data_IF_817947545467
#
_entry.id   IF_817947545467
#
_cell.length_a   1.000
_cell.length_b   1.000
_cell.length_c   1.000
_cell.angle_alpha   90.00
_cell.angle_beta   90.00
_cell.angle_gamma   90.00
#
_symmetry.space_group_name_H-M   'P 1'
#
loop_
_entity.id
_entity.type
_entity.pdbx_description
1 polymer ?
#
# COMPACT_ATOMS: atom_id res chain seq x y z
N UNK A 1 4.35 -38.02 37.76
CA UNK A 1 3.02 -37.09 37.45
C UNK A 1 3.18 -36.60 36.41
N UNK A 2 2.74 -37.01 35.09
CA UNK A 2 2.75 -36.86 33.83
C UNK A 2 2.11 -34.99 34.00
N UNK A 3 2.90 -34.18 33.66
CA UNK A 3 2.54 -32.72 33.59
C UNK A 3 1.28 -32.72 32.48
N UNK A 4 0.52 -32.02 32.18
CA UNK A 4 -0.49 -31.69 31.69
C UNK A 4 -0.29 -29.61 31.09
N UNK A 5 -0.26 -29.62 29.87
CA UNK A 5 0.08 -28.34 29.37
C UNK A 5 -1.21 -28.04 28.43
N UNK A 6 -1.53 -26.41 28.71
CA UNK A 6 -2.69 -26.03 27.29
C UNK A 6 -1.43 -25.41 26.31
N UNK A 7 -1.63 -25.63 25.43
CA UNK A 7 -0.64 -26.00 23.94
C UNK A 7 -1.17 -24.72 23.06
N UNK A 8 -0.94 -24.18 22.56
CA UNK A 8 -1.41 -22.93 21.60
C UNK A 8 -0.39 -23.47 20.37
N UNK A 9 -0.73 -24.12 19.51
CA UNK A 9 -0.22 -24.14 17.85
C UNK A 9 -0.15 -23.36 16.38
N UNK A 10 0.78 -22.74 16.16
CA UNK A 10 0.75 -21.28 15.67
C UNK A 10 1.46 -21.37 14.08
N UNK A 11 0.04 -21.87 12.88
CA UNK A 11 0.93 -22.32 11.33
C UNK A 11 0.79 -20.81 10.50
N UNK A 12 1.13 -20.51 9.35
CA UNK A 12 1.25 -19.59 8.76
C UNK A 12 2.14 -19.62 7.07
N UNK A 13 0.98 -18.78 6.63
CA UNK A 13 1.24 -18.93 5.12
C UNK A 13 1.31 -17.70 4.74
N UNK A 14 2.23 -17.15 3.36
CA UNK A 14 1.62 -15.92 2.84
C UNK A 14 1.75 -15.82 1.66
N UNK A 15 1.16 -15.44 0.87
CA UNK A 15 0.89 -15.02 -1.00
C UNK A 15 1.71 -16.18 -1.55
N UNK A 16 2.72 -15.57 -1.33
CA UNK A 16 3.86 -16.24 -2.25
C UNK A 16 4.59 -17.12 -2.05
N UNK A 17 3.93 -18.02 -0.67
CA UNK A 17 4.44 -18.98 -0.66
C UNK A 17 3.48 -20.50 -0.91
N UNK A 18 1.89 -19.77 -1.40
CA UNK A 18 0.91 -20.53 -1.86
C UNK A 18 1.24 -21.43 -3.23
N UNK A 19 2.31 -20.87 -3.83
CA UNK A 19 2.97 -21.15 -5.41
C UNK A 19 3.54 -22.32 -5.34
N UNK A 20 4.45 -22.44 -3.74
CA UNK A 20 5.30 -23.79 -3.85
C UNK A 20 4.66 -24.90 -3.08
N UNK A 21 3.72 -25.86 -4.20
CA UNK A 21 2.92 -27.01 -3.74
C UNK A 21 2.82 -27.99 -2.50
N UNK A 22 4.33 -28.13 -2.33
CA UNK A 22 4.95 -29.50 -1.60
C UNK A 22 5.39 -29.37 -0.31
N UNK A 23 5.24 -28.18 0.38
CA UNK A 23 6.19 -28.70 1.85
C UNK A 23 5.41 -27.65 2.50
N UNK A 24 4.50 -26.38 2.27
CA UNK A 24 4.35 -25.15 2.41
C UNK A 24 3.07 -25.03 3.34
N UNK A 25 1.95 -26.41 3.17
CA UNK A 25 0.57 -25.97 3.47
C UNK A 25 0.67 -25.62 4.83
N UNK A 26 -0.40 -24.74 5.14
CA UNK A 26 -0.81 -24.73 6.71
C UNK A 26 -1.44 -26.45 7.25
N UNK A 27 -1.73 -27.27 6.50
CA UNK A 27 -2.47 -28.52 7.31
C UNK A 27 -1.00 -29.01 7.72
N UNK A 28 0.21 -29.39 6.74
CA UNK A 28 1.52 -29.93 7.24
C UNK A 28 1.87 -29.32 8.34
N UNK A 29 1.95 -27.93 8.35
CA UNK A 29 2.46 -27.53 9.36
C UNK A 29 1.63 -27.81 11.09
N UNK A 30 0.43 -28.07 10.61
CA UNK A 30 -0.34 -28.77 11.66
C UNK A 30 0.04 -30.23 12.07
N UNK A 31 0.12 -30.95 11.06
CA UNK A 31 0.31 -32.29 11.24
C UNK A 31 1.68 -32.42 11.83
N UNK A 32 3.05 -31.74 11.59
CA UNK A 32 3.85 -31.66 12.32
C UNK A 32 4.00 -30.89 13.49
N UNK A 33 2.97 -30.32 13.76
CA UNK A 33 2.90 -29.52 15.31
C UNK A 33 1.74 -31.02 16.30
N UNK A 34 0.89 -31.40 15.60
CA UNK A 34 0.04 -32.36 16.17
C UNK A 34 0.95 -34.10 16.52
N UNK A 35 1.91 -34.40 15.75
CA UNK A 35 3.27 -35.37 15.50
C UNK A 35 3.69 -34.78 17.04
N UNK A 36 4.43 -34.02 17.02
CA UNK A 36 5.44 -33.33 17.73
C UNK A 36 4.63 -33.20 19.28
N UNK A 37 3.34 -33.25 19.42
CA UNK A 37 2.94 -32.84 21.01
C UNK A 37 2.54 -34.41 21.67
N UNK A 38 1.43 -35.14 20.31
CA UNK A 38 1.12 -36.81 20.42
C UNK A 38 2.60 -37.56 21.05
N UNK A 39 4.19 -37.24 20.81
CA UNK A 39 5.02 -38.12 21.33
C UNK A 39 5.56 -37.01 22.44
N UNK A 40 5.37 -35.74 22.79
CA UNK A 40 6.44 -35.21 23.60
C UNK A 40 5.61 -34.69 24.94
N UNK A 41 3.72 -34.97 24.48
CA UNK A 41 3.21 -33.94 25.75
C UNK A 41 1.77 -34.41 25.73
N UNK A 42 1.63 -36.23 25.85
CA UNK A 42 0.60 -37.01 25.24
C UNK A 42 -0.98 -36.52 25.89
N UNK A 43 -0.78 -36.28 27.02
CA UNK A 43 -2.12 -35.52 27.94
C UNK A 43 -2.07 -34.46 28.22
N UNK A 44 -1.30 -33.56 27.06
CA UNK A 44 -2.12 -31.84 26.74
C UNK A 44 -2.77 -31.65 25.93
N UNK A 45 -3.54 -30.31 25.82
CA UNK A 45 -4.44 -30.02 25.37
C UNK A 45 -3.78 -29.11 24.15
N UNK A 46 -4.21 -29.21 22.63
CA UNK A 46 -3.63 -28.59 21.83
C UNK A 46 -4.92 -27.46 21.26
N UNK A 47 -4.33 -26.50 20.94
CA UNK A 47 -5.62 -25.32 20.09
C UNK A 47 -4.78 -24.52 18.80
N UNK A 48 -5.07 -24.78 17.81
CA UNK A 48 -4.28 -24.26 16.54
C UNK A 48 -4.78 -22.83 16.72
N UNK A 49 -3.97 -21.94 15.82
CA UNK A 49 -4.12 -20.62 15.16
C UNK A 49 -3.40 -20.51 13.87
N UNK A 50 -4.02 -19.91 13.19
CA UNK A 50 -3.41 -19.85 11.64
C UNK A 50 -3.96 -18.82 11.00
N UNK A 51 -2.45 -17.75 9.77
CA UNK A 51 -3.24 -16.39 9.51
C UNK A 51 -2.71 -17.19 8.01
N UNK A 52 -3.63 -16.66 6.89
CA UNK A 52 -3.77 -17.08 5.87
C UNK A 52 -3.01 -15.68 5.22
N UNK A 53 -2.27 -15.76 3.60
CA UNK A 53 -2.26 -14.85 3.20
C UNK A 53 -1.60 -13.64 3.94
N UNK A 54 -0.91 -13.79 4.91
CA UNK A 54 -0.24 -12.66 5.65
C UNK A 54 1.12 -12.77 5.98
N UNK A 55 2.02 -11.94 5.68
CA UNK A 55 3.24 -11.32 5.73
C UNK A 55 4.03 -11.99 7.35
N UNK A 56 4.70 -12.99 6.93
CA UNK A 56 5.76 -12.66 8.30
C UNK A 56 6.57 -11.37 8.71
N UNK A 57 6.32 -10.42 8.52
CA UNK A 57 6.80 -9.40 8.59
C UNK A 57 6.36 -8.30 9.79
N UNK A 58 4.95 -8.55 9.69
CA UNK A 58 4.36 -7.69 10.49
C UNK A 58 3.30 -8.81 11.24
N UNK A 59 3.15 -8.23 12.67
CA UNK A 59 2.89 -8.73 13.53
C UNK A 59 0.75 -8.84 13.86
N UNK A 60 0.93 -7.42 13.34
CA UNK A 60 -0.39 -5.94 13.50
C UNK A 60 -1.59 -6.91 12.37
N UNK A 61 -1.39 -7.83 11.49
CA UNK A 61 -2.17 -7.86 10.55
C UNK A 61 -2.44 -9.13 10.72
N UNK A 62 -2.27 -9.68 11.73
CA UNK A 62 -2.70 -11.51 12.11
C UNK A 62 -3.20 -11.63 13.27
N UNK A 63 -4.72 -11.83 12.06
CA UNK A 63 -6.09 -11.81 13.68
C UNK A 63 -5.46 -13.37 14.39
N UNK A 64 -5.04 -14.66 13.66
CA UNK A 64 -5.19 -15.47 14.51
C UNK A 64 -3.70 -15.52 15.62
N UNK A 65 -2.62 -14.99 15.06
CA UNK A 65 -1.33 -14.25 16.08
C UNK A 65 -2.08 -13.89 17.26
N UNK A 66 -2.91 -12.12 16.86
CA UNK A 66 -3.34 -11.46 18.00
C UNK A 66 -4.11 -12.31 19.11
N UNK A 67 -5.36 -13.10 19.00
CA UNK A 67 -5.93 -13.84 19.39
C UNK A 67 -5.18 -14.97 20.29
N UNK A 68 -4.29 -15.78 19.59
CA UNK A 68 -3.54 -16.46 20.20
C UNK A 68 -2.29 -15.80 21.22
N UNK A 69 -2.27 -14.86 21.03
CA UNK A 69 -1.34 -13.53 22.14
C UNK A 69 -1.91 -13.77 23.22
N UNK A 70 -3.17 -12.96 22.70
CA UNK A 70 -3.72 -12.66 23.94
C UNK A 70 -4.35 -13.50 24.98
N UNK A 71 -4.46 -15.07 24.43
CA UNK A 71 -4.39 -16.56 25.13
C UNK A 71 -3.33 -16.84 26.15
N UNK A 72 -2.18 -16.91 25.19
CA UNK A 72 -0.74 -16.52 26.03
C UNK A 72 -0.58 -15.35 26.91
N UNK A 73 -1.14 -14.47 26.80
CA UNK A 73 -0.69 -13.40 27.96
C UNK A 73 -1.57 -13.34 29.05
N UNK A 74 -2.68 -14.27 28.96
CA UNK A 74 -4.03 -14.02 29.66
C UNK A 74 -3.72 -15.64 30.55
N UNK A 75 -2.34 -16.16 29.92
CA UNK A 75 -2.26 -17.38 30.92
C UNK A 75 -3.05 -18.80 30.57
N UNK A 76 -3.59 -18.88 29.00
CA UNK A 76 -5.12 -19.51 29.12
C UNK A 76 -4.05 -20.78 28.55
N UNK A 77 -2.87 -20.72 27.60
CA UNK A 77 -1.52 -21.54 27.19
C UNK A 77 -0.09 -21.25 28.17
N UNK A 78 0.41 -22.64 28.42
CA UNK A 78 1.92 -22.23 28.89
C UNK A 78 2.41 -22.88 27.51
N UNK A 79 2.22 -23.17 26.50
CA UNK A 79 3.37 -23.60 25.59
C UNK A 79 2.89 -22.99 24.21
N UNK A 80 3.36 -21.69 23.61
CA UNK A 80 3.31 -21.58 22.03
C UNK A 80 4.22 -22.73 21.45
N UNK A 81 3.68 -23.30 20.33
CA UNK A 81 4.34 -24.49 19.59
C UNK A 81 4.47 -23.85 17.74
N UNK A 82 5.76 -23.65 17.44
CA UNK A 82 5.41 -23.67 16.01
C UNK A 82 6.27 -24.40 15.12
N UNK A 83 6.28 -24.37 13.77
CA UNK A 83 7.05 -25.43 12.98
C UNK A 83 8.51 -25.01 12.94
N UNK A 84 8.72 -23.45 12.32
CA UNK A 84 9.96 -22.98 12.62
C UNK A 84 9.63 -21.43 12.89
N UNK A 85 10.80 -20.46 13.27
CA UNK A 85 10.77 -19.37 13.57
C UNK A 85 10.42 -18.46 12.26
N UNK A 86 10.40 -18.92 11.17
CA UNK A 86 10.00 -18.19 10.04
C UNK A 86 8.74 -17.80 10.13
N UNK A 87 7.84 -19.02 10.67
CA UNK A 87 6.19 -18.97 10.41
C UNK A 87 5.81 -18.07 11.74
N UNK A 88 6.81 -18.01 12.97
CA UNK A 88 6.59 -16.60 13.83
C UNK A 88 6.58 -15.43 13.35
N UNK A 89 8.40 -15.18 12.92
CA UNK A 89 8.51 -13.22 12.39
C UNK A 89 9.61 -13.65 11.44
N UNK A 90 9.45 -13.14 10.70
CA UNK A 90 10.87 -12.83 9.44
C UNK A 90 11.51 -11.51 9.74
N UNK A 91 10.98 -10.93 10.76
CA UNK A 91 11.76 -9.81 10.74
C UNK A 91 12.51 -9.85 12.22
N UNK A 92 13.75 -9.69 12.56
CA UNK A 92 14.73 -10.22 13.35
C UNK A 92 14.43 -9.07 14.76
N UNK A 93 13.87 -7.75 14.48
CA UNK A 93 14.22 -7.40 15.76
C UNK A 93 12.79 -7.22 16.62
N UNK A 94 11.88 -7.21 15.73
CA UNK A 94 10.51 -7.13 16.24
C UNK A 94 10.43 -9.15 16.96
N UNK A 95 10.73 -9.87 16.11
CA UNK A 95 10.30 -11.23 16.77
C UNK A 95 11.18 -11.94 18.07
N UNK A 96 12.10 -10.93 18.28
CA UNK A 96 13.38 -11.14 19.32
C UNK A 96 12.78 -10.44 20.89
N UNK A 97 11.99 -9.08 20.16
CA UNK A 97 10.63 -8.50 21.25
C UNK A 97 9.88 -9.11 21.84
N UNK A 98 9.71 -9.64 20.47
CA UNK A 98 8.02 -10.76 20.83
C UNK A 98 8.51 -11.68 21.86
N UNK A 99 9.31 -12.46 21.71
CA UNK A 99 9.78 -13.90 21.69
C UNK A 99 10.79 -13.08 24.01
N UNK A 100 10.71 -12.17 23.72
CA UNK A 100 11.06 -11.55 25.12
C UNK A 100 9.99 -11.40 25.64
N UNK A 101 8.81 -10.66 25.23
CA UNK A 101 7.73 -10.22 25.98
C UNK A 101 6.74 -11.64 26.55
N UNK A 102 6.95 -12.78 25.40
CA UNK A 102 5.61 -13.78 26.26
C UNK A 102 6.98 -14.87 27.11
N UNK A 103 8.18 -14.88 27.11
CA UNK A 103 9.22 -15.71 28.14
C UNK A 103 9.03 -14.71 29.23
N UNK A 104 8.80 -13.52 29.34
CA UNK A 104 8.41 -12.08 30.88
C UNK A 104 7.22 -12.63 30.93
N UNK A 105 6.28 -13.22 30.50
CA UNK A 105 4.76 -14.05 30.98
C UNK A 105 4.98 -15.05 31.08
N UNK A 106 5.84 -15.53 31.13
CA UNK A 106 5.89 -17.06 31.87
C UNK A 106 5.79 -18.08 30.63
N UNK A 107 5.56 -17.74 29.13
CA UNK A 107 5.41 -18.81 28.30
C UNK A 107 6.58 -19.56 27.78
N UNK A 108 6.25 -20.99 27.89
CA UNK A 108 7.60 -21.63 27.09
C UNK A 108 6.85 -21.82 25.32
N UNK A 109 8.35 -21.74 24.79
CA UNK A 109 7.94 -21.41 22.94
C UNK A 109 8.85 -22.63 22.52
N UNK A 110 8.28 -23.39 21.52
CA UNK A 110 9.20 -24.47 21.35
C UNK A 110 9.09 -24.12 19.32
N UNK A 111 10.43 -24.68 18.41
CA UNK A 111 10.41 -24.47 17.19
C UNK A 111 10.75 -25.74 17.06
N UNK A 112 10.05 -26.48 15.96
CA UNK A 112 10.38 -27.85 16.00
C UNK A 112 11.51 -27.93 15.15
N UNK A 113 11.62 -27.43 13.85
CA UNK A 113 12.54 -27.62 12.75
C UNK A 113 13.77 -26.57 13.26
N UNK A 114 13.86 -25.70 13.84
CA UNK A 114 14.71 -24.98 14.37
C UNK A 114 15.50 -25.43 16.04
N UNK A 115 14.86 -26.85 15.72
CA UNK A 115 15.21 -27.77 17.19
C UNK A 115 15.51 -26.72 18.39
N UNK A 116 14.38 -25.81 19.01
CA UNK A 116 14.78 -24.71 19.85
C UNK A 116 13.61 -24.81 21.04
N UNK A 117 13.64 -24.92 22.38
CA UNK A 117 12.97 -24.88 23.63
C UNK A 117 13.05 -23.88 24.48
N UNK A 118 12.88 -22.81 23.99
CA UNK A 118 12.83 -21.25 25.04
C UNK A 118 11.82 -21.62 26.32
N UNK A 119 12.05 -20.91 27.57
CA UNK A 119 13.34 -20.41 27.99
C UNK A 119 14.45 -20.96 27.76
N UNK A 120 15.41 -21.08 27.32
CA UNK A 120 16.80 -21.85 27.40
C UNK A 120 17.96 -20.87 27.15
N UNK A 121 18.91 -20.13 28.56
CA UNK A 121 20.18 -19.07 27.96
C UNK A 121 20.85 -19.52 26.98
N UNK A 122 21.25 -20.75 26.66
CA UNK A 122 21.99 -21.27 25.79
C UNK A 122 21.51 -21.38 24.48
N UNK A 123 20.52 -21.24 24.30
CA UNK A 123 19.30 -21.07 22.96
C UNK A 123 19.06 -19.71 22.72
N UNK A 124 19.27 -18.50 23.32
CA UNK A 124 19.44 -17.13 23.42
C UNK A 124 19.97 -16.47 21.75
N UNK A 125 20.99 -17.33 21.69
CA UNK A 125 22.30 -16.81 21.32
C UNK A 125 22.04 -17.39 19.36
N UNK A 126 21.60 -18.36 19.93
CA UNK A 126 21.05 -19.84 18.53
C UNK A 126 19.67 -18.63 17.93
N UNK A 127 18.79 -18.56 18.93
CA UNK A 127 17.71 -17.73 18.46
C UNK A 127 17.89 -16.54 17.66
N UNK A 128 18.90 -15.91 18.45
CA UNK A 128 19.46 -14.01 17.22
C UNK A 128 19.78 -14.56 16.10
N UNK A 129 20.55 -15.99 15.95
CA UNK A 129 21.27 -16.08 14.81
C UNK A 129 20.18 -16.22 13.94
N UNK A 130 19.34 -17.43 14.29
CA UNK A 130 18.00 -18.04 13.31
C UNK A 130 17.13 -17.11 12.78
N UNK A 131 16.86 -15.75 13.62
CA UNK A 131 16.20 -14.85 13.23
C UNK A 131 16.80 -14.19 12.02
N UNK A 132 17.86 -13.51 12.15
CA UNK A 132 18.79 -13.24 11.37
C UNK A 132 18.60 -13.64 10.00
N UNK A 133 19.01 -15.19 9.89
CA UNK A 133 18.93 -15.76 8.60
C UNK A 133 17.91 -15.76 7.81
N UNK A 134 16.32 -15.98 8.62
CA UNK A 134 15.42 -15.67 8.22
C UNK A 134 15.17 -14.42 7.86
N UNK A 135 15.99 -13.62 8.13
CA UNK A 135 15.43 -12.19 7.40
C UNK A 135 16.49 -11.92 6.66
N UNK A 136 17.67 -12.34 6.34
CA UNK A 136 18.33 -12.46 5.24
C UNK A 136 17.96 -12.36 3.52
N UNK A 137 16.85 -13.57 3.30
CA UNK A 137 16.42 -13.48 2.21
C UNK A 137 15.51 -12.40 1.46
N UNK A 138 14.68 -12.23 2.50
CA UNK A 138 13.42 -10.93 2.30
C UNK A 138 14.01 -9.57 2.09
N UNK A 139 15.51 -9.20 2.67
CA UNK A 139 16.28 -8.09 2.67
C UNK A 139 17.04 -8.29 1.27
N UNK A 140 17.39 -9.51 1.07
CA UNK A 140 18.23 -9.68 -0.28
C UNK A 140 17.40 -9.80 -1.68
N UNK A 141 16.12 -10.29 -1.27
CA UNK A 141 15.01 -9.98 -2.58
C UNK A 141 14.47 -8.48 -2.88
N UNK A 142 14.62 -8.02 -1.89
CA UNK A 142 13.85 -6.52 -1.95
C UNK A 142 15.27 -6.28 -2.75
N UNK A 143 16.72 -5.92 -2.32
CA UNK A 143 17.80 -5.15 -2.92
C UNK A 143 17.98 -5.84 -4.70
N UNK A 144 17.73 -7.13 -4.54
CA UNK A 144 17.29 -7.30 -5.99
C UNK A 144 15.93 -7.13 -7.29
N UNK A 145 15.09 -7.14 -6.79
CA UNK A 145 13.68 -6.70 -7.24
C UNK A 145 13.91 -5.05 -7.35
N UNK A 146 14.51 -4.35 -6.51
CA UNK A 146 14.82 -2.54 -6.50
C UNK A 146 15.91 -2.56 -7.40
N UNK A 147 16.69 -3.05 -7.72
CA UNK A 147 17.97 -3.33 -8.68
C UNK A 147 17.37 -3.41 -10.30
N UNK A 148 16.43 -4.41 -10.25
CA UNK A 148 15.91 -5.10 -11.66
C UNK A 148 14.49 -4.29 -12.43
N UNK A 149 14.29 -3.25 -10.87
CA UNK A 149 12.97 -1.93 -11.63
C UNK A 149 14.00 -0.91 -11.82
N UNK A 150 14.59 -0.61 -11.49
CA UNK A 150 15.84 0.24 -11.67
C UNK A 150 16.38 0.40 -12.89
N UNK A 151 17.18 -0.93 -13.52
CA UNK A 151 17.81 -0.96 -14.71
C UNK A 151 16.56 -0.94 -15.90
N UNK A 152 15.17 -1.56 -15.22
CA UNK A 152 14.24 -1.11 -16.67
C UNK A 152 13.94 0.48 -16.87
N UNK A 153 13.91 0.65 -16.07
CA UNK A 153 13.31 2.18 -15.52
C UNK A 153 14.38 2.61 -16.26
N UNK A 154 15.39 2.83 -15.94
CA UNK A 154 16.84 3.15 -17.08
C UNK A 154 16.94 2.99 -18.23
N UNK A 155 16.59 1.98 -18.86
CA UNK A 155 16.39 1.11 -20.10
C UNK A 155 15.12 1.65 -20.58
N UNK A 156 14.12 2.90 -19.83
CA UNK A 156 12.88 3.32 -20.69
C UNK A 156 11.78 2.50 -20.66
N UNK A 157 11.40 1.26 -19.98
CA UNK A 157 11.01 0.33 -19.67
C UNK A 157 9.85 0.85 -18.53
N UNK A 158 8.62 0.96 -19.32
CA UNK A 158 7.33 1.77 -18.56
C UNK A 158 6.74 0.49 -17.41
N UNK A 159 6.54 0.37 -15.83
CA UNK A 159 6.09 -0.67 -14.98
C UNK A 159 4.76 -0.35 -14.35
N UNK A 160 3.93 0.92 -15.12
CA UNK A 160 2.72 1.05 -14.23
C UNK A 160 1.60 1.19 -15.34
N UNK A 161 0.41 1.81 -15.16
CA UNK A 161 -0.73 1.87 -16.14
C UNK A 161 -0.37 3.37 -16.94
N UNK A 162 -0.58 3.18 -18.54
CA UNK A 162 -0.25 4.45 -19.06
C UNK A 162 -1.06 5.82 -18.27
N UNK A 163 -0.57 6.80 -18.03
CA UNK A 163 -1.31 8.19 -18.35
C UNK A 163 -2.86 8.23 -19.26
N UNK A 164 -3.16 9.16 -18.67
CA UNK A 164 -4.49 9.42 -19.45
C UNK A 164 -4.33 9.94 -20.73
N UNK A 165 -5.03 9.79 -22.19
CA UNK A 165 -4.36 9.93 -23.19
C UNK A 165 -3.67 8.91 -23.92
N UNK A 166 -3.19 8.16 -23.15
CA UNK A 166 -2.21 6.99 -23.75
C UNK A 166 -2.50 5.67 -23.46
N UNK A 167 -2.38 4.73 -23.83
CA UNK A 167 -2.18 2.81 -24.02
C UNK A 167 -0.72 2.42 -24.62
N UNK A 168 -0.30 1.41 -23.67
CA UNK A 168 0.29 0.37 -23.83
C UNK A 168 0.28 -0.71 -25.20
N UNK A 169 1.02 -0.65 -26.39
CA UNK A 169 0.37 -1.65 -26.98
C UNK A 169 1.05 -3.18 -26.69
N UNK A 170 0.91 -3.93 -27.44
CA UNK A 170 1.42 -5.52 -27.54
C UNK A 170 3.47 -5.38 -27.00
N UNK A 171 3.72 -4.50 -27.72
CA UNK A 171 5.01 -4.26 -27.62
C UNK A 171 5.38 -3.23 -26.73
N UNK A 172 4.77 -2.82 -25.51
CA UNK A 172 4.57 -2.13 -24.41
C UNK A 172 5.71 -0.39 -25.41
N UNK A 173 5.23 -0.22 -25.79
CA UNK A 173 5.24 1.29 -26.46
C UNK A 173 3.95 2.14 -26.36
N UNK A 174 4.12 3.30 -26.05
CA UNK A 174 2.90 4.39 -25.51
C UNK A 174 2.39 4.52 -27.45
N UNK A 175 0.99 4.40 -27.36
CA UNK A 175 0.03 4.99 -28.01
C UNK A 175 -1.09 6.34 -27.83
N UNK A 176 -1.25 7.26 -28.57
CA UNK A 176 -2.22 7.91 -28.23
C UNK A 176 -3.40 7.54 -28.38
N UNK A 177 -4.54 7.63 -27.01
CA UNK A 177 -5.74 7.36 -27.46
C UNK A 177 -6.23 9.04 -28.30
N UNK A 178 -7.29 8.85 -29.22
CA UNK A 178 -7.56 10.61 -29.86
C UNK A 178 -8.35 11.02 -28.99
N UNK A 179 -9.40 10.54 -28.37
CA UNK A 179 -10.50 10.86 -27.23
C UNK A 179 -10.03 11.60 -26.39
N UNK A 180 -9.09 10.69 -25.83
CA UNK A 180 -8.57 11.14 -24.43
C UNK A 180 -7.54 12.68 -24.89
N UNK A 181 -6.72 12.62 -25.95
CA UNK A 181 -5.79 13.36 -26.04
C UNK A 181 -6.26 14.75 -26.52
N UNK A 182 -7.58 14.82 -27.25
CA UNK A 182 -8.72 15.93 -27.14
C UNK A 182 -8.76 16.29 -25.98
N UNK A 183 -9.17 15.81 -24.61
CA UNK A 183 -9.54 16.00 -23.54
C UNK A 183 -8.13 16.98 -22.37
N UNK A 184 -6.78 16.06 -22.84
CA UNK A 184 -6.10 16.55 -22.09
C UNK A 184 -5.57 18.01 -22.83
N UNK A 185 -5.91 18.34 -24.23
CA UNK A 185 -5.14 19.51 -24.79
C UNK A 185 -6.82 20.52 -24.40
N UNK A 186 -7.89 20.15 -24.50
CA UNK A 186 -9.04 20.74 -23.82
C UNK A 186 -8.37 21.56 -22.13
N UNK A 187 -7.87 20.36 -21.18
CA UNK A 187 -7.69 20.67 -20.00
C UNK A 187 -6.52 22.36 -19.81
N UNK A 188 -5.31 21.60 -20.79
CA UNK A 188 -4.02 22.79 -21.09
C UNK A 188 -5.10 24.34 -22.06
N UNK A 189 -5.49 24.48 -22.61
CA UNK A 189 -6.39 25.00 -23.52
C UNK A 189 -7.26 26.25 -22.16
N UNK A 190 -8.02 25.51 -21.70
CA UNK A 190 -8.91 26.12 -20.27
C UNK A 190 -8.12 26.61 -19.37
N UNK A 191 -6.89 25.83 -18.90
CA UNK A 191 -5.91 26.81 -18.04
C UNK A 191 -4.93 28.11 -18.20
N UNK A 192 -4.62 27.84 -19.54
CA UNK A 192 -4.40 29.04 -20.21
C UNK A 192 -5.30 30.47 -20.18
N UNK A 193 -6.65 29.89 -20.73
CA UNK A 193 -7.68 31.10 -20.68
C UNK A 193 -8.32 31.38 -19.40
N UNK A 194 -7.56 30.89 -18.49
CA UNK A 194 -7.43 31.37 -16.98
C UNK A 194 -8.25 30.93 -16.08
N UNK A 195 -8.74 29.33 -16.21
CA UNK A 195 -9.85 28.70 -15.16
C UNK A 195 -9.05 27.85 -14.19
N UNK A 196 -9.43 27.73 -13.07
CA UNK A 196 -9.01 27.41 -12.48
C UNK A 196 -8.98 25.97 -12.22
N UNK A 197 -8.51 25.19 -11.88
CA UNK A 197 -8.76 23.50 -11.43
C UNK A 197 -9.85 22.30 -10.93
N UNK A 198 -10.61 23.51 -10.03
CA UNK A 198 -11.82 23.31 -9.91
C UNK A 198 -12.92 23.52 -10.80
N UNK A 199 -12.92 24.63 -11.53
CA UNK A 199 -13.86 25.20 -12.75
C UNK A 199 -13.74 23.99 -13.72
N UNK A 200 -12.33 23.64 -13.99
CA UNK A 200 -11.66 22.65 -15.00
C UNK A 200 -12.64 21.10 -15.12
N UNK A 201 -12.73 21.06 -13.44
CA UNK A 201 -13.21 19.70 -13.17
C UNK A 201 -14.67 19.05 -13.46
N UNK A 202 -15.12 20.61 -12.61
CA UNK A 202 -16.42 20.84 -12.75
C UNK A 202 -17.01 20.66 -14.47
N UNK A 203 -16.67 21.23 -15.04
CA UNK A 203 -17.18 21.36 -16.65
C UNK A 203 -17.21 20.07 -16.88
N UNK A 204 -15.97 19.19 -16.77
CA UNK A 204 -15.42 18.10 -17.61
C UNK A 204 -16.50 17.22 -17.21
N UNK A 205 -16.88 17.07 -16.10
CA UNK A 205 -17.85 15.98 -15.05
C UNK A 205 -19.57 16.95 -15.53
N UNK A 206 -19.41 18.16 -15.51
CA UNK A 206 -20.78 18.75 -16.59
C UNK A 206 -20.98 18.24 -17.96
N UNK A 207 -20.20 17.85 -18.48
CA UNK A 207 -20.02 17.68 -20.24
C UNK A 207 -20.29 15.93 -20.10
N UNK A 208 -19.84 15.61 -18.97
CA UNK A 208 -20.15 13.42 -18.84
C UNK A 208 -19.14 13.27 -19.51
N UNK A 209 -17.97 13.87 -19.60
CA UNK A 209 -16.72 13.34 -19.83
C UNK A 209 -16.29 12.63 -19.40
N UNK A 210 -15.86 10.82 -19.50
CA UNK A 210 -15.18 9.88 -18.38
C UNK A 210 -14.27 10.69 -17.96
N UNK A 211 -13.73 9.74 -16.84
CA UNK A 211 -13.17 10.18 -16.09
C UNK A 211 -11.32 9.44 -16.34
N UNK A 212 -10.29 9.11 -15.72
CA UNK A 212 -9.47 8.68 -16.45
C UNK A 212 -9.46 6.87 -16.09
N UNK A 213 -10.33 6.82 -15.02
CA UNK A 213 -10.25 5.40 -14.49
C UNK A 213 -11.85 4.84 -15.10
N UNK A 214 -12.61 5.44 -15.53
CA UNK A 214 -13.63 5.35 -16.51
C UNK A 214 -13.69 4.83 -17.78
N UNK A 215 -12.68 5.68 -18.16
CA UNK A 215 -12.26 5.28 -19.80
C UNK A 215 -11.19 4.16 -19.90
N UNK A 216 -10.69 3.77 -19.01
CA UNK A 216 -9.55 2.94 -18.31
C UNK A 216 -11.12 1.24 -18.66
N UNK A 217 -11.88 1.22 -17.37
CA UNK A 217 -12.85 0.98 -17.51
C UNK A 217 -13.44 0.15 -18.77
N UNK A 218 -14.20 1.23 -19.19
CA UNK A 218 -14.59 1.29 -20.62
C UNK A 218 -14.09 0.47 -21.60
N UNK A 219 -12.67 1.00 -21.79
CA UNK A 219 -11.85 -0.10 -22.73
C UNK A 219 -11.70 -1.35 -22.44
N UNK A 220 -11.65 -1.86 -21.16
CA UNK A 220 -11.16 -3.44 -20.75
C UNK A 220 -12.75 -3.73 -20.61
N UNK A 221 -13.55 -3.03 -20.39
CA UNK A 221 -15.43 -3.29 -20.85
C UNK A 221 -15.47 -3.77 -22.39
N UNK A 222 -14.69 -3.31 -23.44
CA UNK A 222 -15.08 -3.29 -24.63
C UNK A 222 -13.91 -4.90 -25.03
N UNK A 223 -13.07 -5.05 -24.48
CA UNK A 223 -11.99 -5.80 -24.68
C UNK A 223 -12.87 -7.60 -23.89
N UNK A 224 -13.65 -7.20 -23.38
CA UNK A 224 -14.53 -8.53 -22.10
C UNK A 224 -13.75 -9.11 -21.23
N UNK A 225 -12.84 -7.78 -20.32
CA UNK A 225 -12.45 -8.02 -19.16
C UNK A 225 -13.38 -7.17 -18.37
N UNK A 226 -13.71 -8.04 -16.90
CA UNK A 226 -14.01 -7.15 -15.92
C UNK A 226 -13.31 -6.32 -14.92
N UNK A 227 -13.79 -5.27 -14.97
CA UNK A 227 -13.30 -4.16 -13.79
C UNK A 227 -13.70 -4.57 -12.06
N UNK A 228 -12.56 -4.81 -11.75
CA UNK A 228 -13.44 -5.27 -9.87
C UNK A 228 -12.74 -3.65 -9.40
N UNK A 229 -12.64 -2.74 -10.28
CA UNK A 229 -13.16 -1.43 -9.06
C UNK A 229 -14.19 -0.10 -9.46
N UNK A 230 -14.94 0.15 -8.64
CA UNK A 230 -15.84 1.09 -9.32
C UNK A 230 -15.06 2.39 -9.42
N UNK A 231 -15.44 3.31 -10.89
CA UNK A 231 -15.26 4.42 -10.97
C UNK A 231 -15.75 5.32 -10.87
N UNK A 232 -15.04 6.30 -10.22
CA UNK A 232 -15.98 7.58 -10.10
C UNK A 232 -16.56 8.56 -11.23
N UNK A 233 -17.61 8.59 -11.40
CA UNK A 233 -18.31 9.59 -12.60
C UNK A 233 -17.65 11.25 -12.76
N UNK A 234 -17.29 11.89 -11.44
CA UNK A 234 -16.99 13.25 -11.07
C UNK A 234 -15.54 13.15 -11.30
N UNK A 235 -15.03 14.01 -11.87
CA UNK A 235 -13.29 14.49 -12.10
C UNK A 235 -12.94 15.40 -10.91
N UNK A 236 -12.11 14.82 -10.26
CA UNK A 236 -11.17 15.11 -9.38
C UNK A 236 -9.92 16.61 -9.15
N UNK A 237 -10.44 17.34 -8.75
CA UNK A 237 -9.02 18.35 -9.06
C UNK A 237 -8.17 18.28 -8.97
N UNK A 238 -7.59 17.11 -7.80
CA UNK A 238 -5.91 16.47 -8.36
C UNK A 238 -5.53 15.85 -9.27
N UNK A 239 -6.84 15.14 -10.45
CA UNK A 239 -6.70 14.76 -11.68
C UNK A 239 -6.19 15.82 -12.46
N UNK A 240 -6.97 16.19 -12.46
CA UNK A 240 -6.53 17.95 -13.09
C UNK A 240 -5.02 18.28 -13.22
N UNK A 241 -4.61 18.55 -11.83
CA UNK A 241 -3.77 19.41 -11.55
C UNK A 241 -2.34 18.54 -12.09
N UNK A 242 -2.85 17.00 -11.72
CA UNK A 242 -1.87 15.92 -12.10
C UNK A 242 -1.41 15.69 -13.61
N UNK A 243 -2.65 15.76 -14.39
CA UNK A 243 -2.33 16.09 -15.92
C UNK A 243 -1.45 17.62 -16.05
N UNK A 244 -1.88 18.86 -15.55
CA UNK A 244 -1.24 20.36 -15.65
C UNK A 244 0.52 20.16 -15.49
N UNK A 245 0.95 18.65 -14.58
CA UNK A 245 1.78 18.83 -14.17
C UNK A 245 2.87 17.93 -14.52
N UNK A 246 2.22 16.91 -15.21
CA UNK A 246 3.35 15.81 -16.07
C UNK A 246 3.75 16.24 -16.83
N UNK A 247 5.00 15.84 -17.39
CA UNK A 247 5.95 16.08 -18.60
C UNK A 247 5.92 15.22 -19.32
N UNK A 248 5.43 14.09 -19.09
CA UNK A 248 4.57 12.92 -20.09
C UNK A 248 3.84 13.52 -21.11
N UNK A 249 3.46 14.34 -20.97
CA UNK A 249 2.55 15.11 -21.53
C UNK A 249 3.42 15.65 -22.91
N UNK A 250 4.79 16.16 -22.44
CA UNK A 250 5.71 16.52 -23.88
C UNK A 250 6.66 15.70 -24.33
N UNK A 251 6.62 14.39 -24.45
CA UNK A 251 7.10 13.14 -24.61
C UNK A 251 8.06 12.94 -23.65
N UNK A 252 8.19 13.37 -22.40
CA UNK A 252 9.13 13.30 -21.10
C UNK A 252 8.88 11.93 -20.43
N UNK A 253 9.33 10.68 -20.38
CA UNK A 253 9.13 9.92 -19.45
C UNK A 253 10.21 10.06 -18.38
N UNK A 254 9.55 10.26 -17.12
CA UNK A 254 10.07 10.74 -15.69
C UNK A 254 9.48 9.25 -14.86
N UNK A 255 10.89 9.23 -14.24
CA UNK A 255 10.47 7.27 -13.42
C UNK A 255 11.37 7.95 -12.30
N UNK A 256 10.99 6.56 -10.50
CA UNK A 256 11.67 6.79 -9.96
C UNK A 256 11.84 7.71 -8.87
N UNK A 257 10.59 8.58 -8.90
CA UNK A 257 10.06 9.52 -8.05
C UNK A 257 9.69 9.51 -6.62
N UNK A 258 9.94 7.86 -6.77
CA UNK A 258 9.40 7.78 -5.18
C UNK A 258 10.71 6.60 -4.67
N UNK A 259 10.68 5.70 -3.67
CA UNK A 259 11.25 4.90 -3.36
C UNK A 259 10.66 4.35 -1.94
N UNK A 260 10.57 3.04 -1.16
CA UNK A 260 10.85 2.77 -0.09
C UNK A 260 11.82 1.93 0.60
N UNK A 261 12.38 3.25 1.43
CA UNK A 261 13.47 2.88 2.83
C UNK A 261 13.50 1.43 3.00
N UNK A 262 12.10 1.27 3.73
CA UNK A 262 12.17 -0.41 4.43
C UNK A 262 10.94 -0.95 3.77
N UNK A 263 10.89 -2.08 3.89
CA UNK A 263 10.27 -3.01 3.72
C UNK A 263 8.74 -2.73 4.52
N UNK A 264 7.83 -3.13 3.19
CA UNK A 264 6.28 -2.39 4.28
C UNK A 264 6.50 -0.96 4.74
N UNK A 265 7.20 0.10 3.99
CA UNK A 265 7.28 1.29 4.72
C UNK A 265 6.78 2.08 3.96
N UNK A 266 6.28 3.65 4.39
CA UNK A 266 5.92 4.47 3.50
C UNK A 266 6.38 4.67 2.31
N UNK A 267 6.31 5.15 1.28
CA UNK A 267 7.01 5.73 -0.08
C UNK A 267 7.46 6.96 0.09
N UNK A 268 8.91 7.41 -0.10
CA UNK A 268 9.43 8.75 0.20
C UNK A 268 9.56 9.14 -0.83
N UNK A 269 9.78 10.44 -1.41
CA UNK A 269 10.09 11.32 -2.52
C UNK A 269 11.69 11.35 -2.86
N UNK A 270 11.39 10.86 -3.44
CA UNK A 270 13.30 11.33 -4.31
C UNK A 270 13.55 12.51 -4.40
N UNK A 271 14.92 12.88 -4.39
CA UNK A 271 14.97 14.37 -5.06
C UNK A 271 14.96 13.98 -6.72
N UNK A 272 14.77 15.14 -7.24
CA UNK A 272 14.39 15.44 -8.60
C UNK A 272 15.82 15.31 -9.75
N UNK A 273 16.93 15.09 -9.29
CA UNK A 273 18.21 15.20 -9.47
C UNK A 273 18.18 13.60 -9.71
N UNK A 274 17.54 12.53 -8.36
CA UNK A 274 17.81 11.34 -8.71
C UNK A 274 16.57 10.53 -9.40
N UNK A 275 15.86 11.19 -10.40
CA UNK A 275 14.66 10.85 -11.17
C UNK A 275 15.26 10.38 -12.59
N UNK A 276 15.27 9.00 -12.96
CA UNK A 276 15.01 8.85 -14.39
C UNK A 276 14.57 9.32 -15.51
N UNK A 277 15.12 10.51 -16.37
CA UNK A 277 14.37 11.04 -17.32
C UNK A 277 14.79 10.81 -18.32
N UNK A 278 14.13 10.35 -19.37
CA UNK A 278 14.35 10.13 -21.20
C UNK A 278 13.55 10.84 -21.82
N UNK A 279 14.10 12.14 -22.39
CA UNK A 279 13.50 13.05 -23.06
C UNK A 279 13.01 12.30 -24.37
N UNK A 280 12.25 12.79 -25.15
CA UNK A 280 11.40 12.33 -26.56
C UNK A 280 11.36 10.91 -26.71
N UNK A 281 10.97 10.11 -25.38
CA UNK A 281 10.46 9.14 -25.55
C UNK A 281 9.51 8.17 -26.15
N UNK A 282 8.64 9.14 -26.35
CA UNK A 282 7.14 9.01 -26.84
C UNK A 282 6.96 10.36 -27.69
N UNK A 283 5.36 9.99 -28.16
CA UNK A 283 5.15 11.21 -28.90
C UNK A 283 4.30 11.54 -27.85
N UNK A 284 4.57 13.30 -28.27
CA UNK A 284 3.86 14.36 -27.40
C UNK A 284 2.16 14.45 -27.44
N UNK A 285 1.48 14.87 -26.85
CA UNK A 285 0.08 15.45 -27.28
C UNK A 285 -0.13 16.72 -27.14
N UNK A 286 0.65 17.63 -26.06
CA UNK A 286 1.22 18.63 -25.57
C UNK A 286 2.59 19.34 -26.17
N UNK A 287 2.56 20.52 -26.92
CA UNK A 287 3.92 21.04 -27.12
C UNK A 287 4.81 21.70 -26.14
N UNK A 288 5.87 21.86 -25.92
CA UNK A 288 6.70 22.37 -25.27
C UNK A 288 6.45 23.38 -24.47
N UNK A 289 6.14 24.61 -25.27
CA UNK A 289 6.00 25.91 -25.33
C UNK A 289 4.69 26.34 -24.43
N UNK A 290 3.29 25.40 -24.58
CA UNK A 290 2.11 25.22 -23.76
C UNK A 290 2.55 25.30 -22.75
N UNK A 291 3.17 24.05 -22.74
CA UNK A 291 3.47 22.99 -20.83
C UNK A 291 4.04 24.06 -20.01
N UNK A 292 5.36 24.32 -20.95
CA UNK A 292 6.03 25.74 -19.94
C UNK A 292 5.19 26.59 -19.71
N UNK A 293 4.68 27.39 -20.31
CA UNK A 293 3.79 28.62 -20.24
C UNK A 293 2.57 28.24 -19.00
N UNK A 294 2.26 27.00 -18.90
CA UNK A 294 1.07 26.34 -18.19
C UNK A 294 1.69 26.07 -16.96
N UNK A 295 3.36 25.81 -16.85
CA UNK A 295 3.82 25.39 -15.32
C UNK A 295 4.22 27.00 -14.55
N UNK A 296 4.81 28.15 -15.76
CA UNK A 296 4.61 29.22 -15.12
C UNK A 296 3.62 30.40 -14.43
N UNK A 297 2.17 29.73 -15.02
CA UNK A 297 1.37 30.17 -14.49
C UNK A 297 1.23 29.64 -14.02
N UNK A 298 1.08 27.99 -13.48
CA UNK A 298 0.86 27.64 -12.11
C UNK A 298 2.17 28.00 -10.61
N UNK A 299 2.98 28.59 -11.54
CA UNK A 299 3.96 28.93 -10.15
C UNK A 299 3.60 30.22 -9.87
N UNK A 300 3.45 31.21 -10.52
CA UNK A 300 3.20 32.06 -10.52
C UNK A 300 1.97 32.38 -9.47
N UNK A 301 0.47 31.59 -9.69
CA UNK A 301 -0.81 31.39 -8.69
C UNK A 301 -0.12 30.76 -7.84
N UNK A 302 1.02 30.18 -6.74
CA UNK A 302 1.31 29.00 -6.18
C UNK A 302 2.25 29.87 -4.90
N UNK A 303 2.12 31.13 -5.55
CA UNK A 303 2.53 32.27 -4.29
C UNK A 303 2.09 32.35 -2.90
N UNK A 304 1.22 31.76 -2.59
CA UNK A 304 0.67 31.79 -1.11
C UNK A 304 0.20 30.36 -1.00
N UNK A 305 1.15 29.94 -0.61
CA UNK A 305 0.62 28.45 -0.08
C UNK A 305 0.61 28.24 1.46
N UNK A 306 0.76 29.30 2.41
CA UNK A 306 0.75 28.83 3.83
C UNK A 306 -0.63 28.22 3.96
N UNK A 307 -1.17 27.10 3.81
CA UNK A 307 -1.78 26.16 4.45
C UNK A 307 -1.77 26.35 6.06
N UNK A 308 -1.65 27.30 6.93
CA UNK A 308 -1.46 27.44 8.51
C UNK A 308 -1.73 26.02 9.05
N UNK A 309 -0.43 25.93 9.93
CA UNK A 309 -1.50 24.65 11.20
C UNK A 309 -2.55 24.90 11.76
N UNK A 310 -3.47 23.51 11.74
CA UNK A 310 -4.73 23.54 12.50
C UNK A 310 -5.05 24.39 13.64
N UNK A 311 -5.24 25.16 14.03
CA UNK A 311 -5.67 26.10 15.21
C UNK A 311 -6.71 25.64 16.14
N UNK A 312 -7.55 25.34 15.78
CA UNK A 312 -8.44 24.08 16.64
C UNK A 312 -8.39 22.56 16.14
N UNK A 313 -9.10 21.44 17.32
CA UNK A 313 -8.92 20.26 17.32
C UNK A 313 -10.90 20.06 16.72
N UNK A 314 -10.32 19.60 15.57
CA UNK A 314 -11.53 19.12 14.81
C UNK A 314 -12.25 17.54 15.36
N UNK A 315 -12.90 17.19 16.55
CA UNK A 315 -13.69 16.57 17.30
C UNK A 315 -14.44 15.54 16.85
N UNK A 316 -15.24 16.12 15.70
CA UNK A 316 -16.00 15.09 15.22
C UNK A 316 -15.29 15.07 13.54
N UNK A 317 -14.60 15.59 13.27
CA UNK A 317 -13.56 15.10 12.19
C UNK A 317 -13.70 13.47 11.24
N UNK A 318 -14.52 13.50 10.46
CA UNK A 318 -14.62 11.90 9.77
C UNK A 318 -15.83 11.05 10.50
N UNK A 319 -16.57 12.06 11.38
CA UNK A 319 -17.70 11.26 11.77
C UNK A 319 -19.17 12.06 11.38
N UNK A 320 -18.80 13.04 11.13
CA UNK A 320 -20.45 13.91 10.11
C UNK A 320 -20.40 13.66 9.41
N UNK A 321 -21.50 13.22 8.44
CA UNK A 321 -22.39 13.48 6.99
C UNK A 321 -23.45 14.11 6.75
N UNK A 322 -23.40 14.67 5.26
CA UNK A 322 -24.24 15.41 4.98
C UNK A 322 -25.85 14.84 5.11
N UNK A 323 -26.99 15.63 5.44
CA UNK A 323 -27.85 14.78 5.85
C UNK A 323 -28.72 14.69 4.42
N UNK A 324 -28.08 15.68 3.36
CA UNK A 324 -28.72 15.70 1.89
C UNK A 324 -28.25 14.62 0.96
N UNK A 325 -27.01 14.90 1.32
CA UNK A 325 -26.08 13.75 0.20
C UNK A 325 -25.31 12.69 0.51
N UNK A 326 -25.52 12.13 1.77
CA UNK A 326 -24.72 11.41 2.50
C UNK A 326 -23.26 11.81 2.25
N UNK A 327 -22.20 12.82 1.57
CA UNK A 327 -20.86 12.98 1.96
C UNK A 327 -20.33 12.95 3.10
N UNK A 328 -19.10 12.91 3.38
CA UNK A 328 -18.27 12.94 4.81
C UNK A 328 -18.13 14.46 4.59
N UNK A 329 -18.55 15.52 5.71
CA UNK A 329 -18.21 16.88 6.30
C UNK A 329 -16.77 16.60 7.03
N UNK A 330 -16.10 18.35 6.64
CA UNK A 330 -14.87 18.35 7.03
C UNK A 330 -15.15 19.59 7.38
N UNK A 331 -14.01 19.85 8.70
CA UNK A 331 -14.00 20.90 9.67
C UNK A 331 -13.37 22.20 8.34
N UNK A 332 -13.89 23.34 8.34
CA UNK A 332 -13.53 24.84 7.61
C UNK A 332 -13.06 25.55 9.39
N UNK A 333 -11.57 25.62 9.06
CA UNK A 333 -11.13 26.57 9.98
C UNK A 333 -10.20 27.82 9.62
N UNK A 334 -11.09 29.06 9.58
CA UNK A 334 -10.53 30.73 9.22
C UNK A 334 -10.45 31.06 10.70
N UNK A 335 -9.63 32.03 10.57
CA UNK A 335 -8.56 32.89 11.90
C UNK A 335 -10.05 33.92 12.55
N UNK A 336 -10.88 34.33 11.49
CA UNK A 336 -12.11 34.94 11.91
C UNK A 336 -13.20 34.76 11.96
N UNK A 337 -13.26 33.05 12.49
CA UNK A 337 -14.72 32.27 12.21
C UNK A 337 -14.59 31.01 12.82
N UNK A 338 -16.02 31.26 13.72
CA UNK A 338 -16.43 29.88 14.65
C UNK A 338 -15.78 28.70 13.80
N UNK A 339 -15.50 27.61 14.59
CA UNK A 339 -14.92 26.55 13.35
C UNK A 339 -16.62 25.87 13.38
N UNK A 340 -16.27 25.45 11.70
CA UNK A 340 -17.79 24.87 11.05
C UNK A 340 -17.35 23.86 10.02
N UNK A 341 -18.63 22.84 10.09
CA UNK A 341 -18.21 21.69 8.80
C UNK A 341 -19.31 22.38 8.05
N UNK A 342 -18.65 21.48 6.56
CA UNK A 342 -18.86 22.05 5.47
C UNK A 342 -19.08 20.41 4.75
N UNK A 343 -19.93 20.39 3.91
CA UNK A 343 -20.51 19.27 3.22
C UNK A 343 -19.37 19.07 2.26
N UNK A 344 -18.62 17.73 1.95
CA UNK A 344 -17.60 17.29 0.84
C UNK A 344 -18.12 17.86 -0.57
N UNK A 345 -19.53 17.71 -1.18
CA UNK A 345 -20.13 17.79 -1.80
C UNK A 345 -20.27 19.04 -1.87
N UNK A 346 -20.62 20.04 -1.58
CA UNK A 346 -20.89 21.46 -1.23
C UNK A 346 -19.45 22.10 -1.70
N UNK A 347 -18.64 21.63 -1.08
CA UNK A 347 -17.24 21.91 -1.29
C UNK A 347 -16.41 22.09 -2.73
N UNK A 348 -17.00 20.98 -3.41
CA UNK A 348 -16.41 20.64 -4.36
C UNK A 348 -17.16 20.90 -5.50
N UNK A 349 -18.50 21.29 -5.39
CA UNK A 349 -19.60 21.26 -6.70
C UNK A 349 -19.98 22.80 -6.34
N UNK A 350 -20.51 23.41 -4.96
CA UNK A 350 -21.08 24.53 -4.51
C UNK A 350 -22.45 24.36 -4.61
N UNK A 351 -23.89 25.06 -5.16
CA UNK A 351 -24.66 25.55 -4.93
C UNK A 351 -25.38 23.74 -6.24
N UNK A 352 -24.69 23.43 -7.29
CA UNK A 352 -25.14 22.50 -8.19
C UNK A 352 -24.75 21.10 -7.71
N UNK A 353 -23.84 20.66 -6.34
CA UNK A 353 -23.62 19.47 -5.78
C UNK A 353 -24.79 19.15 -4.84
#
# INVERSE_FOLDING_TARGET
>A
MIERFAIAGYARISVDEELDRDNVSIENQKAIIEDFVKHRFPDSTLTFYEDRDRSGYTFEQREGYQEMRRGLMSHKYDILIVKDFSRFSRRNSRGLVELEDLRDAGVRIISIGDNIDFPNDDDWLKIQFQFLINEMPVTDTSKKVKSVIRRRQADGAWLCAAPYGYILNKQKQFEIVPTEAEIVREIFRLYLDGWGYKKIANHLTDTGVPTPRMSEQLRKEAEGEESRRTAKKDWAIVTVQGILDNDFYIGTLRQGKYTRAKINGKDVKRDELEHIVIEHHHQAIIDYRTFATVRALREQRSTNHYRGKKINDNVYSGFLECGDCGSPMFAMSRRDLRPAYTCGTYHRRGLSG
#
